data_IF_230331357010
#
_entry.id   IF_230331357010
#
_cell.length_a   1.000
_cell.length_b   1.000
_cell.length_c   1.000
_cell.angle_alpha   90.00
_cell.angle_beta   90.00
_cell.angle_gamma   90.00
#
_symmetry.space_group_name_H-M   'P 1'
#
loop_
_entity.id
_entity.type
_entity.pdbx_description
1 polymer ?
#
# COMPACT_ATOMS: atom_id res chain seq x y z
N UNK A 1 9.59 28.46 -27.03
CA UNK A 1 7.58 28.46 -27.43
C UNK A 1 6.91 27.31 -26.40
N UNK A 2 6.32 28.11 -25.31
CA UNK A 2 5.31 27.30 -24.00
C UNK A 2 4.25 27.26 -25.07
N UNK A 3 3.69 25.39 -25.03
CA UNK A 3 2.30 25.28 -25.50
C UNK A 3 1.52 25.51 -24.16
N UNK A 4 -0.11 25.97 -24.69
CA UNK A 4 -0.86 25.80 -23.00
C UNK A 4 -1.40 24.47 -22.69
N UNK A 5 -1.37 24.87 -21.15
CA UNK A 5 -2.26 23.63 -20.84
C UNK A 5 -3.63 23.50 -21.16
N UNK A 6 -4.15 22.64 -21.28
CA UNK A 6 -5.55 22.16 -21.73
C UNK A 6 -5.67 21.37 -20.63
N UNK A 7 -6.90 21.51 -20.11
CA UNK A 7 -8.03 21.06 -19.08
C UNK A 7 -8.69 19.89 -19.66
N UNK A 8 -8.80 18.70 -18.28
CA UNK A 8 -9.63 17.37 -18.65
C UNK A 8 -8.85 16.41 -19.09
N UNK A 9 -9.07 15.07 -18.23
CA UNK A 9 -8.56 13.87 -18.52
C UNK A 9 -7.34 13.38 -18.08
N UNK A 10 -6.95 12.53 -16.98
CA UNK A 10 -5.75 11.78 -17.11
C UNK A 10 -4.36 12.25 -16.67
N UNK A 11 -3.84 13.18 -15.75
CA UNK A 11 -3.20 12.99 -15.00
C UNK A 11 -2.49 11.59 -14.77
N UNK A 12 -2.07 10.59 -15.76
CA UNK A 12 -1.09 9.92 -15.65
C UNK A 12 0.39 10.21 -15.31
N UNK A 13 0.36 10.55 -13.89
CA UNK A 13 1.33 11.15 -12.94
C UNK A 13 2.74 10.35 -14.13
N UNK A 14 3.61 10.70 -14.49
CA UNK A 14 4.75 9.99 -14.84
C UNK A 14 5.60 9.46 -14.16
N UNK A 15 4.90 8.13 -13.67
CA UNK A 15 5.48 7.03 -12.48
C UNK A 15 6.79 6.05 -13.06
N UNK A 16 6.90 6.41 -13.90
CA UNK A 16 8.18 5.63 -14.67
C UNK A 16 9.61 5.76 -14.04
N UNK A 17 10.06 4.50 -13.76
CA UNK A 17 11.78 4.68 -13.37
C UNK A 17 12.77 5.47 -14.10
N UNK A 18 13.21 6.30 -13.75
CA UNK A 18 14.44 7.37 -14.35
C UNK A 18 15.36 6.27 -15.34
N UNK A 19 15.82 6.51 -16.67
CA UNK A 19 15.98 5.49 -17.21
C UNK A 19 17.98 5.48 -16.76
N UNK A 20 18.43 6.54 -16.11
CA UNK A 20 19.90 6.78 -15.71
C UNK A 20 19.67 6.62 -14.43
N UNK A 21 20.56 5.58 -14.15
CA UNK A 21 20.65 5.14 -12.70
C UNK A 21 21.99 5.30 -12.40
N UNK A 22 22.43 6.11 -10.81
CA UNK A 22 24.01 5.68 -10.37
C UNK A 22 23.55 4.54 -9.95
N UNK A 23 24.74 3.17 -9.93
CA UNK A 23 25.13 2.31 -9.16
C UNK A 23 25.92 2.44 -8.07
N UNK A 24 24.65 1.65 -7.08
CA UNK A 24 24.91 1.86 -5.54
C UNK A 24 24.33 2.72 -4.59
N UNK A 25 22.69 3.25 -5.73
CA UNK A 25 22.37 4.32 -4.62
C UNK A 25 20.98 4.05 -5.53
N UNK A 26 20.21 2.92 -4.71
CA UNK A 26 19.00 2.20 -5.35
C UNK A 26 17.95 2.58 -4.23
N UNK A 27 18.55 2.97 -2.75
CA UNK A 27 17.62 2.87 -1.63
C UNK A 27 18.05 4.40 -1.06
N UNK A 28 17.11 5.51 -0.70
CA UNK A 28 17.29 6.76 0.43
C UNK A 28 16.77 6.69 1.89
N UNK A 29 17.20 6.77 2.41
CA UNK A 29 16.63 7.12 3.70
C UNK A 29 16.20 8.85 4.12
N UNK A 30 14.92 8.92 4.24
CA UNK A 30 14.55 10.59 4.09
C UNK A 30 13.26 11.00 5.82
N UNK A 31 13.77 12.00 6.26
CA UNK A 31 12.86 12.52 7.19
C UNK A 31 12.26 13.59 7.12
N UNK A 32 11.16 13.65 7.60
CA UNK A 32 10.26 14.80 6.71
C UNK A 32 9.87 15.74 8.65
N UNK A 33 10.18 17.26 8.57
CA UNK A 33 9.58 17.93 9.11
C UNK A 33 8.67 18.41 8.68
N UNK A 34 7.24 18.64 9.93
CA UNK A 34 6.56 19.81 9.04
C UNK A 34 6.53 20.96 10.46
N UNK A 35 6.03 22.35 10.88
CA UNK A 35 5.56 22.93 11.60
C UNK A 35 4.40 22.45 12.53
N UNK A 36 3.20 22.40 11.63
CA UNK A 36 2.21 22.22 11.92
C UNK A 36 1.68 20.96 11.71
N UNK A 37 2.05 20.27 10.85
CA UNK A 37 1.49 18.68 11.28
C UNK A 37 1.14 18.24 9.65
N UNK A 38 0.93 16.82 9.28
CA UNK A 38 0.83 16.70 7.77
C UNK A 38 0.16 17.01 6.76
N UNK A 39 -1.21 17.55 7.46
CA UNK A 39 -2.52 17.55 6.96
C UNK A 39 -2.54 19.25 6.24
N UNK A 40 -1.85 19.93 6.67
CA UNK A 40 -1.71 21.61 6.17
C UNK A 40 -0.61 22.55 6.32
N UNK A 41 0.11 21.94 5.50
CA UNK A 41 1.65 22.61 5.86
C UNK A 41 2.39 22.48 3.88
N UNK A 42 2.01 24.42 3.58
CA UNK A 42 2.76 24.61 2.31
C UNK A 42 4.25 24.53 2.01
N UNK A 43 4.40 24.64 3.28
CA UNK A 43 6.00 24.36 3.69
C UNK A 43 6.43 23.08 4.58
N UNK A 44 7.21 22.19 4.08
CA UNK A 44 7.82 20.83 4.80
C UNK A 44 9.20 21.15 4.61
N UNK A 45 9.88 20.74 6.01
CA UNK A 45 11.37 20.34 5.54
C UNK A 45 11.83 18.55 5.27
N UNK A 46 12.33 18.48 4.36
CA UNK A 46 13.23 17.37 3.74
C UNK A 46 14.76 17.18 4.52
N UNK A 47 14.72 16.17 5.01
CA UNK A 47 16.26 15.66 5.20
C UNK A 47 16.60 14.11 4.55
N UNK A 48 17.34 14.10 3.72
CA UNK A 48 18.13 13.20 3.27
C UNK A 48 19.33 12.50 3.91
N UNK A 49 19.14 11.28 4.76
CA UNK A 49 19.82 11.05 5.59
C UNK A 49 20.67 9.70 5.27
N UNK A 50 20.51 9.27 3.96
CA UNK A 50 21.66 8.64 3.52
C UNK A 50 21.16 7.58 2.14
N UNK A 51 21.99 7.46 1.58
CA UNK A 51 21.40 6.18 0.43
C UNK A 51 22.40 5.21 0.17
N UNK A 52 21.45 3.93 -0.21
CA UNK A 52 22.02 2.49 -0.29
C UNK A 52 22.12 2.18 -1.30
N UNK A 53 22.68 0.54 -1.52
CA UNK A 53 22.14 -0.39 -2.80
C UNK A 53 21.41 -0.90 -2.56
N UNK A 54 21.20 -1.65 -1.57
CA UNK A 54 20.85 -2.85 -0.46
C UNK A 54 19.53 -2.44 0.39
N UNK A 55 18.18 -2.33 0.43
CA UNK A 55 17.29 -2.40 1.38
C UNK A 55 17.58 -2.90 2.50
N UNK A 56 18.99 -4.12 2.90
CA UNK A 56 19.24 -4.59 4.17
C UNK A 56 20.17 -3.66 4.62
N UNK A 57 21.04 -2.90 4.16
CA UNK A 57 22.01 -2.07 4.02
C UNK A 57 21.24 -0.46 4.95
N UNK A 58 19.85 -0.16 4.27
CA UNK A 58 19.57 0.87 4.32
C UNK A 58 18.66 0.55 6.00
N UNK A 59 18.11 -0.40 5.85
CA UNK A 59 17.22 -0.99 7.32
C UNK A 59 17.90 -0.88 8.72
N UNK A 60 19.45 -1.64 8.47
CA UNK A 60 20.21 -2.28 9.31
C UNK A 60 20.73 -0.42 10.09
N UNK A 61 21.56 1.09 9.07
CA UNK A 61 21.54 2.10 8.94
C UNK A 61 20.47 2.96 9.76
N UNK A 62 18.85 2.85 9.23
CA UNK A 62 17.56 2.99 10.29
C UNK A 62 17.41 2.80 11.72
N UNK A 63 17.87 1.78 11.78
CA UNK A 63 17.80 0.93 13.21
C UNK A 63 18.99 1.94 13.99
N UNK A 64 19.88 2.46 13.63
CA UNK A 64 21.03 3.41 14.02
C UNK A 64 20.30 4.81 14.17
N UNK A 65 19.94 5.21 13.55
CA UNK A 65 19.07 6.66 13.41
C UNK A 65 17.85 6.77 14.26
N UNK A 66 16.85 5.66 14.23
CA UNK A 66 16.10 5.50 15.77
C UNK A 66 16.84 6.09 16.70
N UNK A 67 17.58 5.67 17.35
CA UNK A 67 18.34 5.08 18.61
C UNK A 67 19.06 6.84 18.56
N UNK A 68 19.48 7.65 17.76
CA UNK A 68 20.00 8.70 17.68
C UNK A 68 18.90 9.72 18.19
N UNK A 69 18.05 9.59 17.15
CA UNK A 69 17.19 10.93 16.65
C UNK A 69 15.50 10.07 16.64
N UNK A 70 15.11 10.12 17.65
CA UNK A 70 13.71 9.26 18.38
C UNK A 70 12.77 10.04 17.89
N UNK A 71 12.96 11.82 17.61
CA UNK A 71 11.82 12.66 17.30
C UNK A 71 11.32 12.41 15.39
N UNK A 72 11.66 12.03 14.86
CA UNK A 72 11.28 12.36 14.14
C UNK A 72 11.12 11.31 12.62
N UNK A 73 9.74 11.35 12.26
CA UNK A 73 9.74 9.73 11.30
C UNK A 73 11.17 9.65 10.19
N UNK A 74 11.35 7.88 10.02
CA UNK A 74 12.23 8.06 9.21
C UNK A 74 11.43 7.05 8.25
N UNK A 75 11.94 7.44 6.88
CA UNK A 75 11.59 6.70 5.60
C UNK A 75 12.48 6.01 4.97
N UNK A 76 12.53 5.09 4.66
CA UNK A 76 13.38 4.54 3.50
C UNK A 76 12.50 4.00 2.26
N UNK A 77 13.06 4.59 1.27
CA UNK A 77 12.29 5.87 -0.25
C UNK A 77 12.77 4.28 -1.18
N UNK A 78 12.51 4.33 -2.42
CA UNK A 78 13.31 3.93 -3.91
C UNK A 78 14.06 5.31 -4.75
N UNK A 79 14.71 4.99 -5.38
CA UNK A 79 15.49 6.19 -5.82
C UNK A 79 14.95 6.07 -7.19
N UNK A 80 14.87 7.17 -8.03
CA UNK A 80 14.30 7.28 -9.45
C UNK A 80 12.96 6.96 -9.55
N UNK A 81 12.49 7.22 -8.68
CA UNK A 81 10.74 7.25 -9.06
C UNK A 81 10.05 8.37 -7.96
N UNK A 82 9.06 8.54 -8.37
CA UNK A 82 8.02 9.84 -8.00
C UNK A 82 7.24 9.47 -6.84
N UNK A 83 7.81 9.66 -5.90
CA UNK A 83 7.48 9.87 -4.24
C UNK A 83 6.21 10.61 -3.66
N UNK A 84 4.75 10.34 -3.77
CA UNK A 84 3.98 11.34 -3.12
C UNK A 84 4.60 11.74 -1.44
N UNK A 85 4.74 12.76 -1.48
CA UNK A 85 4.97 13.61 -0.36
C UNK A 85 3.79 14.57 0.47
N UNK A 86 3.72 14.16 2.22
CA UNK A 86 4.34 13.08 2.78
C UNK A 86 4.14 11.44 2.21
N UNK A 87 4.27 10.42 2.51
CA UNK A 87 3.78 9.17 2.33
C UNK A 87 2.89 9.24 3.53
N UNK A 88 1.91 8.28 2.96
CA UNK A 88 1.00 7.94 3.76
C UNK A 88 1.03 6.89 5.15
N UNK A 89 1.56 6.81 5.99
CA UNK A 89 1.72 5.62 6.59
C UNK A 89 1.06 4.13 6.67
N UNK A 90 -0.39 4.73 6.55
CA UNK A 90 -1.40 3.45 6.22
C UNK A 90 -0.62 2.61 5.15
N UNK A 91 0.15 3.19 3.96
CA UNK A 91 0.25 3.10 2.36
C UNK A 91 1.92 1.85 2.59
N UNK A 92 2.43 2.16 3.92
CA UNK A 92 3.67 1.64 3.81
C UNK A 92 3.73 0.15 4.27
N UNK A 93 4.03 -0.80 3.71
CA UNK A 93 4.42 -2.50 3.99
C UNK A 93 4.92 -2.55 5.52
N UNK A 94 6.09 -1.94 5.79
CA UNK A 94 7.21 -2.27 6.60
C UNK A 94 6.90 -1.01 7.72
N UNK A 95 6.24 -0.89 8.53
CA UNK A 95 6.80 0.11 9.45
C UNK A 95 7.03 -0.59 10.70
N UNK A 96 7.75 0.03 11.03
CA UNK A 96 9.01 -0.03 12.34
C UNK A 96 8.81 1.34 13.61
N UNK A 97 7.78 0.71 14.86
CA UNK A 97 7.28 1.97 15.70
C UNK A 97 8.90 1.80 16.93
N UNK A 98 9.08 2.60 17.68
CA UNK A 98 10.32 2.46 18.64
C UNK A 98 10.13 1.83 19.31
N UNK A 99 8.86 1.71 20.12
CA UNK A 99 8.47 1.16 21.35
C UNK A 99 8.27 -0.44 20.83
N UNK A 100 9.28 -1.24 20.76
CA UNK A 100 9.08 -2.99 20.64
C UNK A 100 7.79 -3.74 21.43
N UNK A 101 7.00 -3.02 22.26
CA UNK A 101 5.75 -3.65 22.69
C UNK A 101 4.79 -3.47 21.56
N UNK A 102 4.58 -2.19 21.12
CA UNK A 102 3.89 -1.85 20.19
C UNK A 102 4.18 -2.35 19.09
N UNK A 103 5.70 -2.53 18.48
CA UNK A 103 5.59 -3.26 17.36
C UNK A 103 5.27 -4.19 17.50
N UNK A 104 4.91 -5.78 18.56
CA UNK A 104 4.73 -6.75 18.51
C UNK A 104 3.47 -6.71 18.49
N UNK A 105 2.40 -6.02 18.82
CA UNK A 105 1.05 -5.85 18.98
C UNK A 105 0.41 -5.44 18.02
N UNK A 106 0.94 -4.36 16.71
CA UNK A 106 0.61 -4.09 15.82
C UNK A 106 1.44 -5.45 14.47
N UNK A 107 2.11 -5.61 14.72
CA UNK A 107 2.51 -7.14 14.21
C UNK A 107 1.87 -8.45 14.15
N UNK A 108 1.16 -8.32 15.08
CA UNK A 108 0.19 -9.60 15.70
C UNK A 108 -1.48 -9.31 14.99
N UNK A 109 -1.71 -8.00 15.32
CA UNK A 109 -3.01 -7.50 14.34
C UNK A 109 -2.85 -7.84 12.89
N UNK A 110 -1.70 -7.34 12.36
CA UNK A 110 -1.38 -7.83 10.82
C UNK A 110 -1.78 -8.92 10.16
N UNK A 111 -1.02 -9.54 11.44
CA UNK A 111 -1.20 -11.30 11.26
C UNK A 111 -2.43 -12.25 11.31
N UNK A 112 -2.90 -11.40 12.61
CA UNK A 112 -4.61 -11.66 12.76
C UNK A 112 -5.82 -11.29 11.41
N UNK A 113 -5.43 -10.16 11.14
CA UNK A 113 -6.48 -9.23 9.75
C UNK A 113 -6.03 -10.26 8.43
N UNK A 114 -4.56 -10.76 8.31
CA UNK A 114 -4.15 -11.37 6.91
C UNK A 114 -4.89 -12.75 7.46
N UNK A 115 -4.90 -13.96 8.75
CA UNK A 115 -5.39 -15.10 8.82
C UNK A 115 -6.97 -14.92 8.11
N UNK A 116 -7.80 -13.71 9.38
CA UNK A 116 -8.99 -13.54 8.92
C UNK A 116 -9.62 -13.51 7.37
N UNK A 117 -9.02 -12.48 6.85
CA UNK A 117 -9.31 -12.24 5.14
C UNK A 117 -8.95 -13.62 4.43
N UNK A 118 -7.75 -14.21 4.96
CA UNK A 118 -7.86 -15.61 4.33
C UNK A 118 -8.79 -16.90 4.51
N UNK A 119 -9.30 -16.69 5.63
CA UNK A 119 -10.12 -17.44 6.26
C UNK A 119 -11.75 -16.96 5.26
N UNK A 120 -11.78 -15.67 4.92
CA UNK A 120 -13.40 -15.06 4.48
C UNK A 120 -13.21 -15.44 3.18
N UNK A 121 -11.95 -15.40 2.35
CA UNK A 121 -11.53 -15.89 0.37
C UNK A 121 -12.11 -17.47 0.80
N UNK A 122 -11.33 -18.24 1.39
CA UNK A 122 -11.85 -19.72 1.56
C UNK A 122 -13.27 -20.16 2.34
N UNK A 123 -13.65 -19.67 2.44
CA UNK A 123 -14.90 -19.66 3.26
C UNK A 123 -16.25 -19.07 1.90
N UNK A 124 -15.40 -17.99 1.34
CA UNK A 124 -16.10 -17.20 0.25
C UNK A 124 -16.35 -18.29 -1.45
N UNK A 125 -15.26 -18.68 -1.09
CA UNK A 125 -15.20 -19.72 -2.21
C UNK A 125 -15.37 -21.54 -2.20
N UNK A 126 -15.95 -21.22 -0.78
CA UNK A 126 -16.68 -23.20 -0.53
C UNK A 126 -18.09 -22.69 -1.34
N UNK A 127 -18.50 -21.37 -0.61
CA UNK A 127 -20.25 -21.15 -1.03
C UNK A 127 -20.02 -20.62 -2.37
N UNK A 128 -19.27 -20.52 -3.24
CA UNK A 128 -19.24 -20.29 -4.55
C UNK A 128 -19.27 -21.48 -4.86
N UNK A 129 -18.70 -22.45 -4.99
CA UNK A 129 -18.71 -23.52 -5.07
C UNK A 129 -19.44 -24.42 -5.18
N UNK A 130 -20.16 -24.52 -3.58
CA UNK A 130 -21.61 -25.06 -3.52
C UNK A 130 -22.59 -24.64 -4.26
N UNK A 131 -22.61 -23.55 -4.31
CA UNK A 131 -23.76 -22.67 -5.38
C UNK A 131 -23.71 -22.74 -6.36
N UNK A 132 -22.41 -23.23 -7.02
CA UNK A 132 -22.28 -23.60 -8.33
C UNK A 132 -22.86 -24.87 -8.61
N UNK A 133 -22.55 -26.28 -7.90
CA UNK A 133 -22.89 -27.55 -7.97
C UNK A 133 -24.45 -27.44 -7.75
N UNK A 134 -25.06 -26.67 -6.65
CA UNK A 134 -26.95 -26.61 -6.95
C UNK A 134 -26.82 -25.74 -8.29
N UNK A 135 -26.76 -25.11 -8.84
CA UNK A 135 -27.39 -24.77 -10.22
C UNK A 135 -26.64 -25.34 -11.53
N UNK A 136 -26.32 -26.67 -11.24
CA UNK A 136 -25.74 -27.71 -12.07
C UNK A 136 -26.62 -28.60 -12.28
N UNK A 137 -26.95 -28.88 -11.10
CA UNK A 137 -28.39 -30.11 -10.86
C UNK A 137 -29.49 -29.75 -11.69
N UNK A 138 -29.83 -28.94 -11.24
CA UNK A 138 -31.02 -27.99 -11.86
C UNK A 138 -31.50 -28.33 -13.15
N UNK A 139 -30.37 -28.68 -14.19
CA UNK A 139 -30.69 -28.46 -15.83
C UNK A 139 -31.22 -29.58 -16.28
N UNK A 140 -32.41 -30.18 -15.68
CA UNK A 140 -32.52 -31.57 -16.75
C UNK A 140 -34.32 -32.04 -16.41
N UNK A 141 -34.89 -30.98 -17.37
CA UNK A 141 -36.25 -31.76 -17.57
C UNK A 141 -37.03 -31.36 -16.75
N UNK A 142 -38.61 -30.51 -16.80
CA UNK A 142 -38.91 -30.90 -18.50
C UNK A 142 -40.63 -30.54 -18.51
N UNK A 143 -40.94 -29.42 -19.55
CA UNK A 143 -42.01 -29.25 -19.77
C UNK A 143 -43.45 -28.73 -18.78
N UNK A 144 -43.92 -28.02 -19.62
CA UNK A 144 -45.36 -26.90 -19.86
C UNK A 144 -46.24 -27.58 -19.03
N UNK A 145 -47.15 -27.11 -18.99
CA UNK A 145 -48.54 -27.11 -19.10
C UNK A 145 -49.24 -25.65 -18.46
N UNK A 146 -50.05 -25.32 -19.49
CA UNK A 146 -51.15 -23.93 -19.69
C UNK A 146 -52.09 -23.97 -18.55
N UNK A 147 -52.88 -23.35 -18.31
CA UNK A 147 -54.12 -22.35 -18.18
C UNK A 147 -54.64 -21.90 -16.83
N UNK A 148 -54.93 -20.92 -16.85
CA UNK A 148 -55.61 -20.45 -15.42
C UNK A 148 -57.37 -21.02 -15.13
N UNK A 149 -58.14 -20.70 -14.59
CA UNK A 149 -58.96 -19.15 -14.40
C UNK A 149 -59.19 -18.51 -13.25
N UNK A 150 -59.10 -16.96 -12.59
CA UNK A 150 -60.34 -16.19 -12.11
C UNK A 150 -61.02 -17.07 -11.45
N UNK A 151 -61.03 -16.83 -9.88
CA UNK A 151 -62.15 -15.70 -9.74
C UNK A 151 -61.49 -14.97 -8.25
#
# INVERSE_FOLDING_TARGET
MAAPYTDGMATELYLDEDPLKVSGISFAIVSFATPNGPQKCSTFGLKIRGAFDTLEDANAHVKRLIALDPNFDIFVVDCYRWLRMPPDPEVIDKQIYQDPQLNAIMAGHKDEQLKAKAHFEERKRQVMAEGLDAVAEEGGGGASTSAGPSQ
#
